data_IF_974685215023
#
_entry.id   IF_974685215023
#
_cell.length_a   1.000
_cell.length_b   1.000
_cell.length_c   1.000
_cell.angle_alpha   90.00
_cell.angle_beta   90.00
_cell.angle_gamma   90.00
#
_symmetry.space_group_name_H-M   'P 1'
#
loop_
_entity.id
_entity.type
_entity.pdbx_description
1 polymer ?
#
# COMPACT_ATOMS: atom_id res chain seq x y z
N UNK A 1 -35.20 -0.63 -39.38
CA UNK A 1 -35.44 0.81 -39.42
C UNK A 1 -36.44 0.98 -38.93
N UNK A 2 -36.26 1.85 -37.47
CA UNK A 2 -37.46 2.59 -36.91
C UNK A 2 -36.69 3.76 -36.40
N UNK A 3 -36.76 4.78 -36.98
CA UNK A 3 -36.66 6.67 -36.45
C UNK A 3 -36.70 6.79 -35.45
N UNK A 4 -36.65 7.36 -34.37
CA UNK A 4 -36.75 7.93 -33.50
C UNK A 4 -36.20 9.54 -33.76
N UNK A 5 -36.86 10.57 -34.30
CA UNK A 5 -36.03 11.70 -34.59
C UNK A 5 -36.42 12.84 -33.30
N UNK A 6 -35.48 13.57 -32.95
CA UNK A 6 -35.85 14.72 -32.25
C UNK A 6 -36.76 14.85 -30.77
N UNK A 7 -36.45 15.19 -29.85
CA UNK A 7 -36.12 17.28 -30.01
C UNK A 7 -35.48 17.61 -28.20
N UNK A 8 -34.85 18.60 -28.06
CA UNK A 8 -34.76 19.04 -27.29
C UNK A 8 -33.25 19.95 -27.09
N UNK A 9 -32.91 21.17 -26.88
CA UNK A 9 -31.71 22.11 -27.25
C UNK A 9 -30.65 21.85 -26.10
N UNK A 10 -29.76 22.93 -26.49
CA UNK A 10 -28.54 23.34 -25.41
C UNK A 10 -28.72 23.89 -23.68
N UNK A 11 -28.59 23.26 -22.95
CA UNK A 11 -28.20 24.72 -21.96
C UNK A 11 -26.36 24.22 -21.35
N UNK A 12 -25.70 24.80 -21.69
CA UNK A 12 -24.08 25.65 -21.56
C UNK A 12 -24.05 26.14 -20.15
N UNK A 13 -23.91 25.14 -18.86
CA UNK A 13 -22.97 26.25 -17.78
C UNK A 13 -21.79 25.85 -17.39
N UNK A 14 -20.75 26.61 -17.34
CA UNK A 14 -19.25 26.31 -17.26
C UNK A 14 -19.12 26.32 -15.40
N UNK A 15 -18.30 25.88 -15.26
CA UNK A 15 -17.93 26.21 -14.00
C UNK A 15 -15.85 25.87 -13.88
N UNK A 16 -15.19 27.25 -14.14
CA UNK A 16 -14.18 26.68 -14.05
C UNK A 16 -13.62 26.99 -12.57
N UNK A 17 -13.03 25.93 -12.02
CA UNK A 17 -12.65 25.74 -10.90
C UNK A 17 -11.17 26.09 -10.96
N UNK A 18 -10.40 27.31 -10.40
CA UNK A 18 -9.27 27.74 -10.50
C UNK A 18 -8.63 27.39 -9.10
N UNK A 19 -7.36 26.33 -8.95
CA UNK A 19 -7.11 25.78 -7.84
C UNK A 19 -6.08 26.78 -7.50
N UNK A 20 -6.13 27.42 -6.66
CA UNK A 20 -5.24 27.94 -6.04
C UNK A 20 -4.33 27.21 -4.89
N UNK A 21 -3.27 26.41 -5.92
CA UNK A 21 -2.23 26.25 -5.08
C UNK A 21 -1.89 27.37 -4.18
N UNK A 22 -2.34 27.31 -2.97
CA UNK A 22 -1.30 28.65 -1.65
C UNK A 22 -0.60 27.61 -0.96
N UNK A 23 0.32 27.65 -0.67
CA UNK A 23 1.50 27.12 0.61
C UNK A 23 2.19 26.20 0.49
N UNK A 24 3.65 26.46 -0.09
CA UNK A 24 4.83 25.65 0.27
C UNK A 24 5.23 26.96 0.98
N UNK A 25 5.11 25.75 2.58
CA UNK A 25 5.45 27.27 3.78
C UNK A 25 6.36 25.83 4.41
N UNK A 26 7.64 26.03 4.19
CA UNK A 26 8.57 25.61 4.58
C UNK A 26 9.29 26.85 5.89
N UNK A 27 8.88 25.84 7.16
CA UNK A 27 9.78 27.12 8.20
C UNK A 27 10.06 25.96 9.32
N UNK A 28 11.15 27.04 9.56
CA UNK A 28 12.07 25.64 10.32
C UNK A 28 12.77 26.77 11.65
N UNK A 29 12.06 26.49 12.35
CA UNK A 29 12.37 26.37 14.10
C UNK A 29 12.72 25.71 15.42
N UNK A 30 13.96 25.22 15.13
CA UNK A 30 14.97 25.89 16.36
C UNK A 30 14.10 26.01 17.90
N UNK A 31 14.05 25.31 18.34
CA UNK A 31 14.29 25.48 19.85
C UNK A 31 15.23 24.77 20.72
N UNK A 32 16.50 25.19 21.07
CA UNK A 32 17.12 25.13 21.85
C UNK A 32 16.61 24.44 23.18
N UNK A 33 17.75 23.70 24.08
CA UNK A 33 18.88 23.86 24.76
C UNK A 33 19.13 22.73 25.90
N UNK A 34 20.56 22.30 25.44
CA UNK A 34 21.10 21.35 26.74
C UNK A 34 21.00 20.48 27.39
N UNK A 35 21.75 19.52 27.64
CA UNK A 35 22.40 19.04 28.71
C UNK A 35 23.74 18.45 28.37
N UNK A 36 24.86 18.77 28.35
CA UNK A 36 26.10 17.87 28.84
C UNK A 36 26.28 16.86 29.44
N UNK A 37 27.50 15.81 28.64
CA UNK A 37 28.42 15.44 29.43
C UNK A 37 29.38 14.38 28.19
N UNK A 38 30.49 14.89 28.46
CA UNK A 38 31.34 14.00 27.26
C UNK A 38 31.81 13.19 27.84
N UNK A 39 32.72 12.07 27.28
CA UNK A 39 33.68 11.18 27.00
C UNK A 39 34.33 10.87 25.62
N UNK A 40 35.55 10.94 25.61
CA UNK A 40 36.61 10.58 24.71
C UNK A 40 37.09 9.23 24.89
N UNK A 41 36.80 8.15 23.78
CA UNK A 41 38.07 7.20 23.28
C UNK A 41 37.59 6.22 22.39
N UNK A 42 38.54 6.76 21.16
CA UNK A 42 37.81 5.43 20.14
C UNK A 42 39.53 4.20 20.38
N UNK A 43 39.76 3.57 19.53
CA UNK A 43 39.07 1.87 18.82
C UNK A 43 39.36 0.90 19.55
N UNK A 44 39.00 -0.30 18.81
CA UNK A 44 39.13 -1.55 18.40
C UNK A 44 38.81 -3.03 19.20
N UNK A 45 38.73 -3.69 18.32
CA UNK A 45 37.71 -4.42 17.65
C UNK A 45 37.78 -6.38 18.14
N UNK A 46 36.80 -6.63 17.81
CA UNK A 46 36.66 -8.43 18.17
C UNK A 46 34.48 -8.61 17.99
N UNK A 47 34.44 -9.51 17.33
CA UNK A 47 34.10 -10.78 16.99
C UNK A 47 32.86 -10.90 18.22
N UNK A 48 32.03 -11.64 17.14
CA UNK A 48 31.27 -13.38 17.77
C UNK A 48 29.75 -12.53 18.73
N UNK A 49 28.94 -12.95 18.26
CA UNK A 49 27.37 -13.73 18.71
C UNK A 49 27.01 -13.26 20.18
N UNK A 50 26.06 -12.54 19.73
CA UNK A 50 24.81 -12.87 21.38
C UNK A 50 24.25 -12.21 22.07
N UNK A 51 23.17 -12.17 22.18
CA UNK A 51 22.50 -11.34 23.13
C UNK A 51 21.72 -9.54 22.93
N UNK A 52 20.66 -9.31 22.54
CA UNK A 52 19.61 -9.42 23.38
C UNK A 52 18.67 -8.12 23.78
N UNK A 53 17.60 -8.35 23.83
CA UNK A 53 16.43 -6.96 24.36
C UNK A 53 16.24 -6.09 24.43
N UNK A 54 15.39 -5.41 23.78
CA UNK A 54 14.44 -5.14 24.60
C UNK A 54 12.74 -4.92 24.15
N UNK A 55 12.03 -5.48 24.98
CA UNK A 55 10.25 -5.47 25.23
C UNK A 55 9.57 -3.90 25.01
N UNK A 56 8.60 -3.99 24.53
CA UNK A 56 7.61 -2.61 24.21
C UNK A 56 6.17 -3.63 23.85
N UNK A 57 5.30 -4.02 25.11
CA UNK A 57 4.04 -4.01 25.03
C UNK A 57 3.37 -4.54 23.68
N UNK A 58 3.28 -6.13 23.65
CA UNK A 58 2.35 -6.86 22.85
C UNK A 58 1.04 -6.66 23.52
N UNK A 59 0.63 -5.32 23.67
CA UNK A 59 -1.06 -5.29 23.50
C UNK A 59 -1.75 -5.97 22.56
N UNK A 60 -2.07 -7.33 22.74
CA UNK A 60 -2.55 -8.56 21.57
C UNK A 60 -3.47 -7.55 20.41
N UNK A 61 -2.66 -7.07 19.11
CA UNK A 61 -3.27 -6.38 18.04
C UNK A 61 -4.12 -7.99 17.72
N UNK A 62 -5.45 -7.72 17.09
CA UNK A 62 -5.62 -8.88 16.27
C UNK A 62 -5.58 -8.66 15.01
N UNK A 63 -4.73 -9.69 14.64
CA UNK A 63 -3.81 -10.57 13.73
C UNK A 63 -4.46 -10.66 12.37
N UNK A 64 -5.54 -10.46 12.26
CA UNK A 64 -6.13 -10.88 10.65
C UNK A 64 -7.23 -9.28 10.25
N UNK A 65 -7.03 -8.03 10.82
CA UNK A 65 -8.60 -7.29 10.83
C UNK A 65 -7.95 -6.70 9.81
N UNK A 66 -9.03 -5.82 8.89
CA UNK A 66 -8.68 -4.50 7.64
C UNK A 66 -7.74 -3.47 8.65
N UNK A 67 -7.41 -3.25 9.81
CA UNK A 67 -6.47 -2.56 10.42
C UNK A 67 -4.87 -2.65 10.30
N UNK A 68 -5.10 -4.15 10.01
CA UNK A 68 -3.41 -4.75 10.44
C UNK A 68 -3.00 -5.32 8.76
N UNK A 69 -3.87 -4.80 8.03
CA UNK A 69 -3.96 -4.49 6.41
C UNK A 69 -3.25 -3.48 5.99
N UNK A 70 -3.42 -2.87 6.78
CA UNK A 70 -3.09 -1.35 6.40
C UNK A 70 -1.93 -1.36 6.29
N UNK A 71 -1.13 -0.82 4.87
CA UNK A 71 0.32 -0.26 4.43
C UNK A 71 0.77 -0.80 2.81
N UNK A 72 1.72 -0.92 2.39
CA UNK A 72 2.17 -1.26 0.83
C UNK A 72 2.89 -3.31 1.38
N UNK A 73 2.46 -3.91 0.39
CA UNK A 73 2.52 -5.20 0.37
C UNK A 73 3.54 -5.19 -1.51
N UNK A 74 4.50 -6.52 -1.14
CA UNK A 74 5.23 -6.48 -2.42
C UNK A 74 5.78 -7.83 -2.45
N UNK A 75 6.14 -8.62 -3.40
CA UNK A 75 6.34 -9.78 -3.65
C UNK A 75 6.56 -10.22 -5.23
N UNK A 76 6.79 -11.85 -5.38
CA UNK A 76 6.59 -12.04 -6.75
C UNK A 76 5.55 -13.17 -7.01
N UNK A 77 4.52 -13.39 -8.28
CA UNK A 77 3.93 -14.50 -8.37
C UNK A 77 4.39 -14.59 -9.67
N UNK A 78 4.55 -15.96 -9.90
CA UNK A 78 4.88 -16.80 -11.22
C UNK A 78 6.11 -16.08 -11.67
N UNK A 79 7.08 -15.43 -11.04
CA UNK A 79 8.20 -14.86 -11.05
C UNK A 79 7.67 -13.11 -11.56
N UNK A 80 6.66 -13.08 -11.61
CA UNK A 80 6.03 -11.44 -11.86
C UNK A 80 6.06 -10.55 -10.97
N UNK A 81 6.03 -9.34 -11.07
CA UNK A 81 6.15 -8.44 -9.42
C UNK A 81 5.00 -8.26 -9.43
N UNK A 82 4.39 -8.31 -7.86
CA UNK A 82 3.01 -8.03 -7.62
C UNK A 82 3.47 -6.99 -6.64
N UNK A 83 2.09 -5.85 -6.26
CA UNK A 83 2.42 -4.82 -5.48
C UNK A 83 0.64 -4.42 -4.81
N UNK A 84 0.88 -4.68 -3.89
CA UNK A 84 -1.22 -4.28 -3.38
C UNK A 84 -0.30 -3.01 -2.00
N UNK A 85 -1.39 -2.64 -2.10
CA UNK A 85 -1.34 -1.00 -1.55
C UNK A 85 -2.80 -1.60 -0.92
N UNK A 86 -2.83 -0.96 0.65
CA UNK A 86 -4.06 -0.77 0.81
C UNK A 86 -3.83 -0.03 2.10
N UNK A 87 -5.23 1.21 2.38
CA UNK A 87 -5.01 2.41 3.19
C UNK A 87 -6.59 2.72 3.37
N UNK A 88 -7.22 2.82 4.70
CA UNK A 88 -8.75 3.37 4.90
C UNK A 88 -9.72 2.36 4.09
N UNK A 89 -9.50 1.35 4.02
CA UNK A 89 -10.62 0.29 3.52
C UNK A 89 -11.08 0.37 2.01
N UNK A 90 -9.66 1.14 1.37
CA UNK A 90 -9.63 0.82 -0.50
C UNK A 90 -8.20 -0.13 -0.49
N UNK A 91 -7.72 -0.72 -1.41
CA UNK A 91 -6.89 -1.52 -1.85
C UNK A 91 -6.62 -0.77 -3.49
N UNK A 92 -5.28 -1.21 -3.80
CA UNK A 92 -4.62 -1.23 -5.39
C UNK A 92 -4.12 -2.20 -5.26
N UNK A 93 -4.18 -3.23 -6.67
CA UNK A 93 -3.05 -4.46 -6.91
C UNK A 93 -2.55 -3.67 -7.92
N UNK A 94 -0.90 -3.83 -8.64
CA UNK A 94 -0.31 -3.85 -9.69
C UNK A 94 0.05 -5.39 -9.93
N UNK A 95 -0.09 -5.88 -10.69
CA UNK A 95 0.59 -6.52 -11.84
C UNK A 95 0.33 -7.23 -12.96
N UNK A 96 1.51 -7.61 -13.48
CA UNK A 96 1.18 -8.23 -14.92
C UNK A 96 0.86 -7.38 -15.80
N UNK A 97 1.30 -5.86 -15.71
CA UNK A 97 1.06 -5.02 -16.23
C UNK A 97 -0.69 -4.21 -15.94
N UNK A 98 -1.59 -5.47 -14.95
CA UNK A 98 -3.02 -4.99 -14.88
C UNK A 98 -2.73 -3.55 -13.65
N UNK A 99 -3.33 -3.15 -13.69
CA UNK A 99 -4.26 -1.99 -12.33
C UNK A 99 -5.41 -2.24 -11.92
N UNK A 100 -5.79 -2.75 -10.64
CA UNK A 100 -7.16 -3.09 -10.23
C UNK A 100 -6.92 -2.25 -8.71
N UNK A 101 -8.41 -1.88 -8.51
CA UNK A 101 -8.89 -1.00 -7.58
C UNK A 101 -10.02 -1.37 -6.93
N UNK A 102 -10.11 -0.66 -5.67
CA UNK A 102 -11.30 -1.20 -5.26
C UNK A 102 -11.47 -1.02 -3.41
N UNK A 103 -11.98 -2.09 -2.56
CA UNK A 103 -12.27 -1.98 -1.53
C UNK A 103 -11.50 -3.36 -0.87
N UNK A 104 -11.28 -2.48 0.82
CA UNK A 104 -11.00 -4.24 1.15
C UNK A 104 -12.02 -3.75 2.28
N UNK A 105 -12.49 -5.23 2.70
CA UNK A 105 -13.68 -5.18 3.85
C UNK A 105 -13.30 -6.45 4.89
N UNK A 106 -13.89 -6.38 6.12
CA UNK A 106 -13.98 -7.42 7.36
C UNK A 106 -13.36 -6.75 8.62
N UNK A 107 -13.63 -7.72 9.30
CA UNK A 107 -13.00 -7.42 10.64
C UNK A 107 -12.12 -8.25 11.21
N UNK A 108 -12.46 -9.37 11.15
CA UNK A 108 -11.58 -11.08 10.93
C UNK A 108 -11.20 -11.38 10.33
N UNK A 109 -11.87 -11.64 8.73
CA UNK A 109 -11.51 -12.16 7.30
C UNK A 109 -11.70 -11.01 6.51
N UNK A 110 -10.54 -10.30 5.76
CA UNK A 110 -10.46 -9.55 5.06
C UNK A 110 -10.87 -9.96 3.71
N UNK A 111 -11.60 -9.41 3.05
CA UNK A 111 -11.57 -9.51 1.49
C UNK A 111 -11.71 -7.90 0.55
N UNK A 112 -10.96 -8.54 -0.48
CA UNK A 112 -10.81 -7.28 -1.87
C UNK A 112 -11.95 -7.44 -2.77
N UNK A 113 -12.18 -6.99 -2.78
CA UNK A 113 -13.42 -6.32 -4.18
C UNK A 113 -13.17 -5.22 -5.04
N UNK A 114 -12.51 -5.47 -6.34
CA UNK A 114 -11.55 -4.75 -6.90
C UNK A 114 -12.37 -5.12 -8.43
N UNK A 115 -11.69 -4.05 -9.20
CA UNK A 115 -11.98 -3.90 -10.96
C UNK A 115 -11.00 -3.48 -11.28
N UNK A 116 -10.27 -4.08 -12.48
CA UNK A 116 -9.19 -4.06 -13.13
C UNK A 116 -9.42 -2.72 -14.17
N UNK A 117 -8.36 -1.74 -14.26
CA UNK A 117 -8.91 -0.87 -15.66
C UNK A 117 -9.25 -1.43 -17.53
N UNK A 118 -8.17 -2.43 -17.54
CA UNK A 118 -8.19 -2.49 -18.88
C UNK A 118 -9.41 -4.28 -18.60
N UNK A 119 -10.15 -4.75 -17.84
CA UNK A 119 -11.20 -5.51 -17.50
C UNK A 119 -10.81 -6.81 -17.01
N UNK A 120 -9.42 -7.04 -16.95
CA UNK A 120 -9.28 -8.41 -15.88
C UNK A 120 -9.44 -8.37 -15.68
N UNK A 121 -9.88 -10.10 -14.67
CA UNK A 121 -10.47 -10.42 -13.46
C UNK A 121 -9.48 -11.51 -12.90
N UNK A 122 -8.19 -11.42 -13.23
CA UNK A 122 -7.48 -12.34 -11.88
C UNK A 122 -7.49 -12.06 -10.56
N UNK A 123 -7.16 -10.81 -10.21
CA UNK A 123 -7.57 -10.23 -9.34
C UNK A 123 -8.69 -8.94 -8.69
N UNK A 124 -9.56 -9.59 -9.30
CA UNK A 124 -11.09 -8.69 -9.00
C UNK A 124 -11.36 -8.95 -7.66
N UNK A 125 -11.59 -10.07 -7.45
CA UNK A 125 -12.00 -11.15 -5.96
C UNK A 125 -10.92 -11.50 -5.06
N UNK A 126 -10.79 -11.31 -4.21
CA UNK A 126 -9.54 -11.62 -3.00
C UNK A 126 -10.11 -11.94 -1.85
N UNK A 127 -9.43 -12.94 -1.18
CA UNK A 127 -9.75 -13.35 0.39
C UNK A 127 -8.18 -13.39 0.92
N UNK A 128 -7.78 -12.64 2.02
CA UNK A 128 -6.98 -12.45 2.65
C UNK A 128 -6.75 -14.02 3.59
N UNK A 129 -5.64 -15.07 3.10
CA UNK A 129 -5.79 -16.32 3.99
C UNK A 129 -4.94 -16.02 5.18
N UNK A 130 -3.91 -14.95 5.38
CA UNK A 130 -2.91 -14.99 6.47
C UNK A 130 -2.34 -13.95 6.01
N UNK A 131 -2.35 -12.95 7.62
CA UNK A 131 -1.25 -12.04 7.64
C UNK A 131 -0.91 -11.79 9.02
N UNK A 132 0.76 -11.53 8.88
CA UNK A 132 1.61 -11.38 10.41
C UNK A 132 2.04 -10.29 10.84
N UNK A 133 1.35 -9.56 9.83
CA UNK A 133 2.15 -7.92 9.92
C UNK A 133 3.71 -7.35 8.72
N UNK A 134 3.91 -8.87 8.47
CA UNK A 134 4.97 -8.98 7.61
C UNK A 134 5.21 -9.74 6.59
N UNK A 135 4.33 -10.66 6.20
CA UNK A 135 3.77 -11.81 5.62
C UNK A 135 2.33 -11.52 5.18
N UNK A 136 1.92 -11.46 3.89
CA UNK A 136 0.59 -11.05 3.63
C UNK A 136 0.49 -12.30 2.46
N UNK A 137 -0.88 -13.08 2.67
CA UNK A 137 -1.28 -14.60 1.83
C UNK A 137 -2.62 -14.15 1.05
N UNK A 138 -2.50 -13.73 -0.19
CA UNK A 138 -4.25 -13.40 -0.42
C UNK A 138 -4.78 -14.66 -1.55
N UNK A 139 -5.38 -15.19 -1.42
CA UNK A 139 -6.28 -15.85 -2.37
C UNK A 139 -6.95 -15.10 -3.54
N UNK A 140 -7.47 -15.16 -4.90
CA UNK A 140 -8.29 -14.70 -5.86
C UNK A 140 -8.65 -16.14 -6.38
N UNK A 141 -10.40 -15.13 -6.53
CA UNK A 141 -11.09 -16.26 -7.47
C UNK A 141 -10.54 -16.26 -8.95
N UNK A 142 -9.89 -15.45 -9.56
CA UNK A 142 -8.90 -16.02 -10.68
C UNK A 142 -8.19 -17.23 -10.61
N UNK A 143 -7.99 -17.40 -9.05
CA UNK A 143 -7.10 -18.92 -9.40
C UNK A 143 -5.79 -18.71 -8.64
N UNK A 144 -5.40 -17.43 -9.09
CA UNK A 144 -4.11 -17.07 -8.80
C UNK A 144 -3.87 -17.22 -7.22
N UNK A 145 -2.36 -16.66 -6.11
CA UNK A 145 -2.51 -16.90 -5.20
C UNK A 145 -0.98 -16.17 -4.97
N UNK A 146 -1.19 -15.24 -4.08
CA UNK A 146 -0.27 -13.97 -4.00
C UNK A 146 0.25 -13.93 -2.32
N UNK A 147 1.38 -14.05 -2.52
CA UNK A 147 2.66 -13.88 -0.91
C UNK A 147 3.37 -13.14 -0.83
N UNK A 148 2.85 -11.49 -0.27
CA UNK A 148 3.48 -10.82 -0.36
C UNK A 148 4.35 -10.32 1.11
N UNK A 149 5.11 -9.99 1.02
CA UNK A 149 6.03 -9.03 1.69
C UNK A 149 5.65 -7.78 2.16
N UNK A 150 5.59 -6.93 3.31
CA UNK A 150 5.66 -5.81 3.69
C UNK A 150 6.81 -5.02 3.39
N UNK A 151 6.10 -3.53 2.96
CA UNK A 151 7.33 -3.21 2.01
C UNK A 151 6.92 -1.24 2.19
N UNK A 152 7.72 -0.29 1.90
CA UNK A 152 7.74 0.83 1.70
C UNK A 152 8.17 1.13 0.49
N UNK A 153 8.03 2.84 0.40
CA UNK A 153 8.47 3.02 -1.45
C UNK A 153 9.79 2.42 -2.05
N UNK A 154 10.80 2.99 -0.62
CA UNK A 154 12.00 2.64 -1.32
C UNK A 154 12.43 1.54 -1.43
N UNK A 155 11.86 0.18 -1.25
CA UNK A 155 12.05 -0.66 -1.11
C UNK A 155 11.22 -1.38 -2.43
N UNK A 156 10.65 -0.49 -3.24
CA UNK A 156 10.31 -1.04 -4.85
C UNK A 156 10.91 -0.82 -5.51
N UNK A 157 12.07 -0.18 -5.52
CA UNK A 157 13.34 0.30 -6.96
C UNK A 157 13.42 -0.95 -7.36
N UNK A 158 13.86 -1.76 -6.52
CA UNK A 158 14.26 -3.14 -6.35
C UNK A 158 13.65 -4.08 -7.59
N UNK A 159 12.21 -4.17 -7.65
CA UNK A 159 11.23 -5.02 -7.87
C UNK A 159 11.20 -5.07 -9.68
N UNK A 160 11.88 -6.42 -10.57
CA UNK A 160 11.67 -6.41 -11.76
C UNK A 160 10.28 -6.21 -12.62
N UNK A 161 10.09 -5.58 -13.33
CA UNK A 161 8.73 -5.59 -13.85
C UNK A 161 7.75 -4.10 -13.03
N UNK A 162 8.12 -3.33 -12.23
CA UNK A 162 7.26 -2.60 -12.02
C UNK A 162 7.47 -1.53 -13.18
N UNK A 163 6.21 -0.85 -13.46
CA UNK A 163 6.34 0.05 -14.11
C UNK A 163 7.58 1.36 -13.94
N UNK A 164 8.26 1.98 -14.49
CA UNK A 164 9.21 3.22 -14.14
C UNK A 164 8.11 4.13 -14.56
N UNK A 165 8.36 5.17 -13.72
CA UNK A 165 7.42 6.63 -13.71
C UNK A 165 8.28 7.09 -15.23
#
# INVERSE_FOLDING_TARGET
MRKLVRTGAVVATGLLTALALTGCGSDSDKGDTDRSSGSTATPAPVGSDGSGSSTGGEDGAATGGLKALEGAWAGQTDGKAVVLSVASGKAVVVADSHVCSGSAKGADQVTLELKCADGDTDRTAGAVESNDGKTLVVSWDGGTKDTLGKTDADSLEGLPGLPTP
#
